data_IF_989824295215
#
_entry.id   IF_989824295215
#
_cell.length_a   1.000
_cell.length_b   1.000
_cell.length_c   1.000
_cell.angle_alpha   90.00
_cell.angle_beta   90.00
_cell.angle_gamma   90.00
#
_symmetry.space_group_name_H-M   'P 1'
#
loop_
_entity.id
_entity.type
_entity.pdbx_description
1 polymer ?
#
# COMPACT_ATOMS: atom_id res chain seq x y z
N UNK A 1 50.75 -25.12 -30.57
CA UNK A 1 52.29 -25.05 -29.93
C UNK A 1 52.47 -23.82 -29.57
N UNK A 2 52.83 -24.40 -28.06
CA UNK A 2 53.29 -23.49 -26.83
C UNK A 2 54.18 -22.75 -27.08
N UNK A 3 53.78 -21.46 -26.70
CA UNK A 3 55.46 -20.62 -26.12
C UNK A 3 55.03 -20.03 -25.21
N UNK A 4 55.73 -20.42 -23.98
CA UNK A 4 55.57 -19.75 -22.51
C UNK A 4 56.65 -18.53 -21.83
N UNK A 5 56.55 -17.76 -21.58
CA UNK A 5 57.72 -16.49 -20.58
C UNK A 5 57.43 -15.40 -21.20
N UNK A 6 56.82 -14.41 -20.61
CA UNK A 6 58.43 -13.95 -19.88
C UNK A 6 57.20 -13.17 -19.02
N UNK A 7 57.64 -13.46 -17.46
CA UNK A 7 57.28 -12.95 -16.56
C UNK A 7 57.50 -11.54 -16.00
N UNK A 8 56.49 -10.59 -15.66
CA UNK A 8 56.65 -9.43 -15.06
C UNK A 8 55.54 -8.84 -13.38
N UNK A 9 56.42 -9.27 -12.66
CA UNK A 9 55.64 -9.16 -11.20
C UNK A 9 55.38 -7.68 -10.97
N UNK A 10 53.99 -7.57 -11.09
CA UNK A 10 53.28 -6.12 -10.07
C UNK A 10 52.31 -6.89 -9.17
N UNK A 11 52.66 -7.39 -7.65
CA UNK A 11 51.83 -7.30 -6.67
C UNK A 11 51.40 -6.06 -6.34
N UNK A 12 49.88 -6.14 -6.01
CA UNK A 12 49.44 -4.97 -5.50
C UNK A 12 48.06 -4.19 -6.12
N UNK A 13 47.45 -5.04 -6.86
CA UNK A 13 45.94 -4.38 -6.65
C UNK A 13 44.82 -5.18 -5.84
N UNK A 14 44.33 -4.57 -4.77
CA UNK A 14 43.43 -4.87 -3.54
C UNK A 14 42.33 -5.18 -4.71
N UNK A 15 41.64 -6.12 -4.84
CA UNK A 15 40.21 -6.77 -5.05
C UNK A 15 39.23 -5.67 -4.15
N UNK A 16 39.33 -4.49 -4.22
CA UNK A 16 38.13 -3.66 -4.08
C UNK A 16 36.86 -4.82 -4.88
N UNK A 17 36.41 -5.76 -3.80
CA UNK A 17 35.10 -6.35 -4.04
C UNK A 17 33.94 -5.07 -4.08
N UNK A 18 33.31 -4.87 -5.31
CA UNK A 18 32.22 -3.90 -5.59
C UNK A 18 30.50 -4.90 -5.26
N UNK A 19 30.70 -4.27 -3.65
CA UNK A 19 29.87 -4.65 -2.96
C UNK A 19 28.12 -4.94 -3.66
N UNK A 20 27.83 -6.23 -3.72
CA UNK A 20 26.01 -6.23 -3.38
C UNK A 20 25.52 -4.78 -3.10
N UNK A 21 24.35 -4.78 -4.23
CA UNK A 21 23.22 -3.61 -3.67
C UNK A 21 23.03 -3.00 -2.66
N UNK A 22 23.04 -2.22 -1.49
CA UNK A 22 22.55 -2.32 -0.39
C UNK A 22 21.14 -2.81 -0.25
N UNK A 23 21.13 -3.85 0.18
CA UNK A 23 19.35 -3.91 1.24
C UNK A 23 19.27 -2.35 1.78
N UNK A 24 18.22 -1.45 1.38
CA UNK A 24 18.02 -0.66 2.42
C UNK A 24 17.48 -0.60 2.99
N UNK A 25 17.85 0.32 4.26
CA UNK A 25 18.15 0.63 5.56
C UNK A 25 16.55 0.64 6.37
N UNK A 26 14.94 -0.14 5.50
CA UNK A 26 13.65 0.04 6.00
C UNK A 26 13.58 -1.26 6.84
N UNK A 27 13.61 -1.13 8.26
CA UNK A 27 13.14 -1.86 8.74
C UNK A 27 12.19 -2.53 8.63
N UNK A 28 11.90 -4.66 8.19
CA UNK A 28 10.65 -4.82 8.21
C UNK A 28 10.10 -5.24 9.72
N UNK A 29 9.04 -4.29 9.59
CA UNK A 29 7.78 -3.94 10.47
C UNK A 29 6.28 -4.14 10.40
N UNK A 30 5.39 -5.24 10.70
CA UNK A 30 5.62 -5.83 11.50
C UNK A 30 6.31 -7.12 10.77
N UNK A 31 7.30 -7.83 11.35
CA UNK A 31 7.35 -9.49 11.25
C UNK A 31 5.87 -10.29 10.03
N UNK A 32 6.09 -11.18 9.54
CA UNK A 32 5.35 -12.12 9.69
C UNK A 32 4.64 -13.07 10.49
N UNK A 33 3.67 -13.29 10.85
CA UNK A 33 2.69 -13.51 11.17
C UNK A 33 3.52 -14.68 11.73
N UNK A 34 3.23 -15.61 12.79
CA UNK A 34 3.75 -17.18 13.79
C UNK A 34 3.42 -18.11 12.72
N UNK A 35 1.72 -18.12 12.63
CA UNK A 35 1.38 -18.99 11.71
C UNK A 35 0.83 -18.26 10.35
N UNK A 36 1.23 -19.60 9.18
CA UNK A 36 0.58 -19.21 7.72
C UNK A 36 -0.75 -18.86 7.88
N UNK A 37 -1.00 -17.67 6.98
CA UNK A 37 -2.64 -17.55 7.11
C UNK A 37 -3.06 -18.07 6.08
N UNK A 38 -4.60 -17.97 6.13
CA UNK A 38 -5.07 -18.81 5.37
C UNK A 38 -5.45 -18.00 3.51
N UNK A 39 -5.76 -18.70 3.05
CA UNK A 39 -6.16 -18.46 1.53
C UNK A 39 -6.84 -17.42 1.16
N UNK A 40 -7.37 -16.27 0.97
CA UNK A 40 -8.32 -15.09 0.60
C UNK A 40 -8.20 -15.07 -0.88
N UNK A 41 -9.64 -13.75 -1.05
CA UNK A 41 -9.78 -13.06 -1.85
C UNK A 41 -8.56 -11.98 -1.36
N UNK A 42 -7.68 -10.91 -2.18
CA UNK A 42 -6.75 -10.20 -1.77
C UNK A 42 -6.75 -9.06 -2.46
N UNK A 43 -7.31 -8.16 -1.45
CA UNK A 43 -6.94 -6.71 -2.09
C UNK A 43 -5.93 -5.98 -1.65
N UNK A 44 -5.31 -5.27 -2.27
CA UNK A 44 -3.82 -4.63 -1.74
C UNK A 44 -4.31 -3.33 -2.47
N UNK A 45 -3.36 -2.49 -1.34
CA UNK A 45 -3.21 -0.98 -1.67
C UNK A 45 -2.46 -0.47 -0.47
N UNK A 46 -1.94 0.88 -0.80
CA UNK A 46 -1.60 1.70 0.59
C UNK A 46 -2.22 2.51 0.71
N UNK A 47 -3.78 2.92 0.73
CA UNK A 47 -4.80 3.12 1.34
C UNK A 47 -4.22 5.00 2.29
N UNK A 48 -3.96 5.51 1.45
CA UNK A 48 -3.04 6.75 1.55
C UNK A 48 -4.37 8.14 1.43
N UNK A 49 -5.02 8.44 1.92
CA UNK A 49 -5.95 7.70 2.61
C UNK A 49 -6.90 6.58 1.87
N UNK A 50 -7.44 6.03 2.72
CA UNK A 50 -8.76 4.95 2.28
C UNK A 50 -9.69 5.81 1.50
N UNK A 51 -10.93 5.86 0.57
CA UNK A 51 -11.00 6.66 -0.09
C UNK A 51 -12.34 5.94 -1.26
N UNK A 52 -12.64 6.49 -2.05
CA UNK A 52 -14.67 5.85 -2.32
C UNK A 52 -13.85 5.11 -3.56
N UNK A 53 -12.51 5.13 -4.21
CA UNK A 53 -12.47 4.35 -5.74
C UNK A 53 -11.77 2.88 -4.50
N UNK A 54 -11.50 2.78 -3.52
CA UNK A 54 -10.85 1.71 -2.64
C UNK A 54 -12.05 1.41 -2.09
N UNK A 55 -13.55 1.70 -1.48
CA UNK A 55 -14.59 1.04 -1.04
C UNK A 55 -15.22 0.83 -2.26
N UNK A 56 -15.35 0.94 -3.43
CA UNK A 56 -15.55 0.60 -4.76
C UNK A 56 -15.10 -1.14 -5.10
N UNK A 57 -13.69 -0.51 -5.07
CA UNK A 57 -12.56 -2.29 -5.13
C UNK A 57 -13.22 -3.12 -4.26
N UNK A 58 -13.18 -2.62 -3.24
CA UNK A 58 -13.52 -3.75 -2.13
C UNK A 58 -15.11 -4.75 -1.83
N UNK A 59 -16.23 -3.61 -2.30
CA UNK A 59 -17.51 -4.01 -2.60
C UNK A 59 -17.48 -4.91 -3.55
N UNK A 60 -16.47 -4.67 -4.62
CA UNK A 60 -16.92 -5.44 -6.01
C UNK A 60 -16.22 -6.78 -5.77
N UNK A 61 -15.09 -6.62 -4.52
CA UNK A 61 -14.45 -7.68 -4.21
C UNK A 61 -15.30 -8.88 -3.22
N UNK A 62 -15.97 -8.44 -2.48
CA UNK A 62 -16.85 -8.86 -1.78
C UNK A 62 -17.46 -9.61 -2.60
N UNK A 63 -18.65 -8.63 -3.04
CA UNK A 63 -19.60 -9.58 -4.32
C UNK A 63 -18.69 -11.07 -4.63
N UNK A 64 -18.05 -10.85 -5.36
CA UNK A 64 -16.94 -11.35 -6.65
C UNK A 64 -16.82 -12.61 -5.30
N UNK A 65 -16.15 -12.45 -4.34
CA UNK A 65 -15.90 -13.62 -2.97
C UNK A 65 -17.33 -14.14 -2.82
N UNK A 66 -17.98 -13.42 -2.26
CA UNK A 66 -19.45 -14.35 -2.34
C UNK A 66 -20.08 -15.04 -3.24
N UNK A 67 -19.71 -15.11 -4.60
CA UNK A 67 -20.27 -15.57 -5.85
C UNK A 67 -19.50 -16.60 -6.32
N UNK A 68 -18.22 -16.70 -5.81
CA UNK A 68 -16.98 -17.61 -6.29
C UNK A 68 -16.55 -17.72 -6.04
N UNK A 69 -16.15 -17.87 -4.43
CA UNK A 69 -15.02 -18.39 -3.72
C UNK A 69 -15.98 -18.19 -2.22
N UNK A 70 -16.79 -18.18 -1.83
CA UNK A 70 -17.30 -18.28 -0.65
C UNK A 70 -16.94 -18.48 0.73
N UNK A 71 -16.04 -20.12 0.56
CA UNK A 71 -15.10 -20.40 1.50
C UNK A 71 -14.12 -19.76 1.92
N UNK A 72 -13.50 -18.79 1.33
CA UNK A 72 -12.51 -17.93 1.36
C UNK A 72 -12.60 -16.36 1.98
N UNK A 73 -11.83 -16.02 3.21
CA UNK A 73 -11.81 -14.65 3.33
C UNK A 73 -11.59 -13.91 2.75
N UNK A 74 -11.92 -12.53 3.02
CA UNK A 74 -11.75 -11.24 2.38
C UNK A 74 -10.46 -10.53 2.83
N UNK A 75 -9.22 -10.92 2.48
CA UNK A 75 -7.80 -9.99 3.11
C UNK A 75 -7.63 -8.71 2.53
N UNK A 76 -7.09 -7.58 3.23
CA UNK A 76 -7.34 -6.27 2.80
C UNK A 76 -5.36 -6.38 3.65
N UNK A 77 -4.81 -6.10 2.21
CA UNK A 77 -3.38 -5.64 2.46
C UNK A 77 -3.05 -4.54 2.47
N UNK A 78 -2.50 -4.05 3.25
CA UNK A 78 -1.62 -2.30 3.37
C UNK A 78 -0.30 -2.53 3.22
N UNK A 79 -0.01 -2.12 1.61
CA UNK A 79 1.13 -1.81 1.78
C UNK A 79 1.57 -0.86 1.94
N UNK A 80 3.46 -0.70 1.92
CA UNK A 80 3.90 0.28 2.10
C UNK A 80 3.84 0.37 3.53
N UNK A 81 3.94 -1.10 4.72
CA UNK A 81 3.64 -0.68 6.07
C UNK A 81 4.74 -0.18 6.54
N UNK A 82 5.75 -0.37 6.39
CA UNK A 82 7.36 -0.11 7.11
C UNK A 82 7.32 1.66 6.28
N UNK A 83 6.72 2.33 5.41
CA UNK A 83 7.38 3.88 4.82
C UNK A 83 7.53 4.64 6.13
N UNK A 84 8.27 5.39 6.29
CA UNK A 84 8.37 6.52 6.87
C UNK A 84 7.13 7.66 7.13
N UNK A 85 6.83 8.98 7.58
CA UNK A 85 5.90 9.89 7.66
C UNK A 85 6.57 10.50 6.47
N UNK A 86 5.60 10.93 5.16
CA UNK A 86 5.66 11.90 4.65
C UNK A 86 4.61 12.35 3.76
N UNK A 87 4.32 13.25 3.02
CA UNK A 87 3.10 13.23 2.13
C UNK A 87 2.64 12.40 0.93
N UNK A 88 3.97 11.41 0.90
CA UNK A 88 3.65 10.61 0.08
C UNK A 88 2.94 9.13 0.96
N UNK A 89 3.22 9.11 2.39
CA UNK A 89 2.71 8.33 3.52
C UNK A 89 2.30 9.19 4.61
N UNK A 90 1.15 9.91 4.79
CA UNK A 90 0.88 10.90 5.96
C UNK A 90 0.30 9.63 6.97
N UNK A 91 -0.28 8.57 6.86
CA UNK A 91 -0.87 7.64 8.04
C UNK A 91 0.12 6.66 8.27
N UNK A 92 -0.21 6.13 9.43
CA UNK A 92 0.20 5.31 9.91
C UNK A 92 -0.38 3.74 9.29
N UNK A 93 -0.05 2.44 9.43
CA UNK A 93 -0.83 1.22 9.08
C UNK A 93 -1.36 1.24 9.60
N UNK A 94 -1.57 1.98 11.39
CA UNK A 94 -2.69 1.81 12.46
C UNK A 94 -3.72 2.64 11.78
N UNK A 95 -3.02 3.73 11.65
CA UNK A 95 -4.36 4.63 11.26
C UNK A 95 -5.10 4.30 9.89
N UNK A 96 -4.52 3.97 9.26
CA UNK A 96 -5.05 3.23 7.73
C UNK A 96 -6.11 2.42 8.25
N UNK A 97 -5.73 1.41 9.22
CA UNK A 97 -6.65 0.16 9.23
C UNK A 97 -7.61 0.94 9.86
N UNK A 98 -7.24 2.13 10.64
CA UNK A 98 -8.70 2.36 11.83
C UNK A 98 -10.03 2.81 10.71
N UNK A 99 -9.29 3.95 9.40
CA UNK A 99 -9.55 4.10 8.24
C UNK A 99 -11.12 3.00 8.15
N UNK A 100 -10.43 1.85 7.65
CA UNK A 100 -11.09 0.91 6.86
C UNK A 100 -11.72 -0.10 8.05
N UNK A 101 -11.64 -0.25 9.19
CA UNK A 101 -12.39 -0.47 10.09
C UNK A 101 -13.23 0.10 10.78
N UNK A 102 -13.55 1.53 10.56
CA UNK A 102 -14.35 2.74 10.59
C UNK A 102 -15.73 2.26 9.36
N UNK A 103 -15.03 1.99 8.12
CA UNK A 103 -15.57 2.02 7.00
C UNK A 103 -16.68 0.19 6.54
N UNK A 104 -15.59 -0.77 7.10
CA UNK A 104 -16.39 -2.30 7.06
C UNK A 104 -17.54 -2.48 8.05
N UNK A 105 -16.93 -1.37 9.65
CA UNK A 105 -18.33 -1.60 10.53
C UNK A 105 -19.64 -0.88 9.52
N UNK A 106 -19.35 0.17 9.00
CA UNK A 106 -20.92 0.88 8.39
C UNK A 106 -21.10 0.01 7.42
N UNK A 107 -20.14 -0.75 6.28
CA UNK A 107 -20.88 -1.72 5.62
C UNK A 107 -21.39 -2.56 5.93
N UNK A 108 -20.62 -3.34 7.21
CA UNK A 108 -21.26 -4.74 7.46
C UNK A 108 -20.19 -5.66 6.37
N UNK A 109 -19.12 -5.42 5.90
CA UNK A 109 -18.11 -6.28 5.46
C UNK A 109 -17.65 -6.81 6.11
N UNK A 110 -17.16 -8.16 6.27
CA UNK A 110 -15.83 -8.64 7.23
C UNK A 110 -14.94 -9.23 6.41
N UNK A 111 -13.89 -8.38 6.96
CA UNK A 111 -12.08 -8.27 6.30
C UNK A 111 -11.13 -8.42 7.22
N UNK A 112 -10.63 -9.53 6.94
CA UNK A 112 -9.11 -9.38 7.44
C UNK A 112 -8.19 -8.47 7.13
N UNK A 113 -7.49 -7.35 8.12
CA UNK A 113 -6.88 -6.61 7.80
C UNK A 113 -4.98 -7.00 8.16
N UNK A 114 -4.53 -6.93 7.01
CA UNK A 114 -2.85 -7.13 7.34
C UNK A 114 -1.79 -6.13 7.09
N UNK A 115 -0.75 -5.65 7.68
CA UNK A 115 0.04 -4.83 7.13
C UNK A 115 1.17 -5.28 6.44
N UNK A 116 1.40 -4.86 5.19
CA UNK A 116 2.82 -5.55 4.63
C UNK A 116 3.79 -4.44 4.02
N UNK A 117 5.06 -4.60 4.88
CA UNK A 117 6.30 -3.90 4.37
C UNK A 117 6.71 -3.86 3.46
N UNK A 118 7.37 -3.25 2.68
CA UNK A 118 7.97 -2.91 1.49
C UNK A 118 9.40 -3.75 1.95
N UNK A 119 10.21 -4.28 0.44
CA UNK A 119 11.31 -4.66 0.19
C UNK A 119 12.19 -4.10 -0.07
N UNK A 120 11.90 -3.41 -0.91
CA UNK A 120 12.86 -3.19 -2.10
C UNK A 120 13.05 -3.53 -3.46
N UNK A 121 12.70 -4.83 -3.12
CA UNK A 121 12.79 -5.76 -4.10
C UNK A 121 11.48 -6.33 -5.08
N UNK A 122 11.28 -5.87 -6.01
CA UNK A 122 10.13 -6.14 -6.95
C UNK A 122 9.82 -7.05 -7.44
N UNK A 123 10.97 -8.19 -8.25
CA UNK A 123 10.76 -9.48 -8.45
C UNK A 123 10.68 -10.04 -7.14
N UNK A 124 10.75 -10.27 -5.70
CA UNK A 124 10.72 -11.16 -4.58
C UNK A 124 9.37 -10.21 -3.98
N UNK A 125 8.78 -9.69 -4.17
CA UNK A 125 7.64 -8.99 -3.70
C UNK A 125 6.39 -9.63 -3.43
N UNK A 126 6.13 -10.39 -4.47
CA UNK A 126 4.68 -11.40 -4.06
C UNK A 126 5.40 -12.34 -2.57
N UNK A 127 6.03 -13.06 -3.00
CA UNK A 127 6.67 -14.25 -2.17
C UNK A 127 7.05 -13.50 -1.10
N UNK A 128 7.10 -12.75 -0.78
CA UNK A 128 7.21 -11.72 0.84
C UNK A 128 6.24 -11.34 1.17
N UNK A 129 5.10 -10.91 0.56
CA UNK A 129 3.85 -10.56 0.76
C UNK A 129 3.03 -11.73 1.20
N UNK A 130 3.05 -12.81 0.63
CA UNK A 130 2.59 -14.27 0.95
C UNK A 130 2.47 -14.57 2.28
N UNK A 131 3.54 -14.25 2.58
CA UNK A 131 3.49 -14.05 4.21
C UNK A 131 2.74 -13.64 5.27
N UNK A 132 1.91 -12.73 4.95
CA UNK A 132 1.22 -11.80 5.15
C UNK A 132 0.29 -12.05 5.27
N UNK A 133 -0.77 -12.53 4.09
CA UNK A 133 -2.01 -12.76 3.44
C UNK A 133 -2.19 -14.14 2.94
N UNK A 134 -1.38 -14.72 3.45
CA UNK A 134 -1.37 -16.09 2.85
C UNK A 134 -1.06 -16.14 1.27
N UNK A 135 -0.82 -17.61 0.70
CA UNK A 135 -0.60 -18.29 -0.44
C UNK A 135 -2.09 -18.99 -1.08
N UNK A 136 -2.12 -19.47 -2.24
CA UNK A 136 -3.28 -20.30 -3.16
C UNK A 136 -4.46 -19.17 -2.93
N UNK A 137 -4.49 -18.14 -2.93
CA UNK A 137 -6.31 -17.08 -2.89
C UNK A 137 -6.09 -16.88 -4.34
N UNK A 138 -7.14 -15.80 -4.27
CA UNK A 138 -7.24 -14.64 -5.35
C UNK A 138 -6.72 -13.01 -5.24
N UNK A 139 -6.19 -12.62 -6.43
CA UNK A 139 -5.89 -11.01 -6.19
C UNK A 139 -6.96 -10.30 -6.81
N UNK A 140 -7.26 -9.67 -5.78
CA UNK A 140 -8.84 -8.41 -6.62
C UNK A 140 -8.09 -7.29 -6.49
N UNK A 141 -7.67 -6.64 -8.02
CA UNK A 141 -7.03 -5.53 -8.40
C UNK A 141 -7.52 -4.97 -9.57
N UNK A 142 -7.88 -3.54 -9.75
CA UNK A 142 -7.58 -2.81 -11.03
C UNK A 142 -6.71 -2.08 -11.67
N UNK A 143 -5.41 -2.69 -10.76
CA UNK A 143 -4.30 -1.89 -11.42
C UNK A 143 -3.00 -2.92 -12.14
N UNK A 144 -3.00 -2.61 -13.15
CA UNK A 144 -2.65 -3.54 -14.33
C UNK A 144 -0.81 -4.42 -14.34
N UNK A 145 -0.49 -3.19 -13.01
CA UNK A 145 0.75 -3.66 -12.85
C UNK A 145 0.88 -4.78 -11.88
N UNK A 146 0.34 -4.40 -10.74
CA UNK A 146 0.02 -5.33 -9.59
C UNK A 146 -0.47 -6.76 -10.32
N UNK A 147 -1.55 -6.56 -11.09
CA UNK A 147 -2.07 -8.05 -12.11
C UNK A 147 -0.95 -8.59 -12.22
N UNK A 148 -0.01 -7.95 -13.54
CA UNK A 148 0.87 -8.84 -14.07
C UNK A 148 2.20 -9.23 -12.77
N UNK A 149 2.06 -8.63 -11.85
CA UNK A 149 3.24 -9.21 -11.26
C UNK A 149 2.72 -10.45 -10.47
N UNK A 150 1.31 -10.57 -9.75
CA UNK A 150 0.84 -11.47 -9.27
C UNK A 150 0.73 -13.04 -9.95
N UNK A 151 -0.01 -12.47 -11.54
CA UNK A 151 -0.10 -13.65 -12.64
C UNK A 151 1.87 -14.05 -12.87
N UNK A 152 2.44 -13.55 -13.21
CA UNK A 152 3.60 -14.15 -13.05
C UNK A 152 4.41 -14.94 -12.31
N UNK A 153 3.78 -14.69 -10.49
CA UNK A 153 4.00 -15.56 -9.73
C UNK A 153 3.26 -16.47 -9.50
N UNK A 154 2.27 -17.37 -10.50
CA UNK A 154 1.25 -18.03 -10.80
C UNK A 154 -0.07 -17.93 -9.43
N UNK A 155 -0.65 -16.23 -9.46
CA UNK A 155 -1.54 -16.06 -8.91
C UNK A 155 -2.91 -15.90 -9.64
N UNK A 156 -3.66 -16.52 -9.43
CA UNK A 156 -4.88 -16.04 -10.00
C UNK A 156 -5.24 -15.07 -9.47
N UNK A 157 -5.49 -14.19 -10.95
CA UNK A 157 -6.34 -12.33 -10.54
C UNK A 157 -7.07 -12.46 -11.35
N UNK A 158 -8.23 -11.32 -10.64
CA UNK A 158 -9.69 -11.40 -10.81
C UNK A 158 -9.20 -9.03 -10.92
N UNK A 159 -9.85 -8.68 -12.48
CA UNK A 159 -9.62 -7.76 -12.55
C UNK A 159 -10.79 -6.76 -12.50
N UNK A 160 -10.75 -5.80 -11.17
CA UNK A 160 -11.92 -5.38 -11.07
C UNK A 160 -12.21 -4.01 -12.21
N UNK A 161 -13.43 -3.34 -12.48
CA UNK A 161 -13.70 -2.54 -12.35
C UNK A 161 -13.11 -1.38 -12.12
N UNK A 162 -12.40 -0.15 -12.20
CA UNK A 162 -12.27 1.12 -12.02
C UNK A 162 -13.56 1.94 -11.94
N UNK A 163 -13.83 2.76 -10.73
CA UNK A 163 -14.70 3.41 -10.64
C UNK A 163 -14.09 4.75 -10.60
N UNK A 164 -14.74 6.18 -11.75
CA UNK A 164 -14.25 7.47 -11.36
C UNK A 164 -12.02 7.41 -11.05
N UNK A 165 -11.46 6.86 -12.29
CA UNK A 165 -9.81 6.78 -12.38
C UNK A 165 -9.94 8.36 -12.05
N UNK A 166 -10.03 9.64 -12.49
CA UNK A 166 -9.92 10.84 -12.34
C UNK A 166 -10.00 11.27 -11.63
N UNK A 167 -11.07 10.89 -10.47
CA UNK A 167 -11.50 11.75 -9.16
C UNK A 167 -10.64 11.11 -7.97
N UNK A 168 -10.71 9.57 -8.11
CA UNK A 168 -10.00 9.15 -7.06
C UNK A 168 -8.84 8.27 -6.59
N UNK A 169 -7.91 9.35 -7.00
CA UNK A 169 -6.72 8.89 -7.06
C UNK A 169 -5.64 9.52 -5.91
N UNK A 170 -5.56 8.38 -4.88
CA UNK A 170 -4.63 9.21 -3.94
C UNK A 170 -4.21 10.05 -3.17
N UNK A 171 -3.16 10.44 -4.59
CA UNK A 171 -2.98 11.75 -4.47
C UNK A 171 -3.42 13.62 -4.62
N UNK A 172 -4.95 13.08 -5.60
CA UNK A 172 -5.44 14.08 -5.74
C UNK A 172 -6.05 14.09 -4.29
N UNK A 173 -6.55 12.94 -3.46
CA UNK A 173 -7.23 12.94 -1.78
C UNK A 173 -6.39 13.78 -0.90
N UNK A 174 -5.30 13.25 -1.22
CA UNK A 174 -3.89 13.85 -0.30
C UNK A 174 -3.71 15.60 -0.19
N UNK A 175 -4.02 16.15 -2.20
CA UNK A 175 -3.97 17.12 -1.70
C UNK A 175 -5.01 18.04 -1.67
N UNK A 176 -6.24 17.58 -1.36
CA UNK A 176 -7.66 18.06 -1.00
C UNK A 176 -7.46 18.17 0.66
N UNK A 177 -7.30 16.95 0.92
CA UNK A 177 -6.76 16.84 2.63
C UNK A 177 -6.32 17.61 3.11
N UNK A 178 -4.42 18.03 2.43
CA UNK A 178 -3.86 19.02 2.83
C UNK A 178 -4.58 20.66 2.58
N UNK A 179 -5.37 21.06 2.07
CA UNK A 179 -5.35 22.66 1.48
C UNK A 179 -7.20 22.44 2.73
N UNK A 180 -7.95 21.70 3.50
CA UNK A 180 -8.46 21.09 4.82
C UNK A 180 -7.62 21.30 5.98
N UNK A 181 -6.16 20.84 5.93
CA UNK A 181 -5.43 20.62 6.89
C UNK A 181 -5.08 21.27 8.51
N UNK A 182 -5.61 22.86 8.22
CA UNK A 182 -5.50 23.98 8.72
C UNK A 182 -7.08 24.57 9.12
N UNK A 183 -8.14 24.08 8.56
CA UNK A 183 -9.89 24.37 8.17
C UNK A 183 -10.21 23.77 9.86
N UNK A 184 -10.79 24.79 10.90
CA UNK A 184 -10.91 24.67 11.98
C UNK A 184 -12.86 24.02 11.98
N UNK A 185 -13.44 24.39 11.12
CA UNK A 185 -14.87 23.76 11.09
C UNK A 185 -15.28 22.03 10.43
N UNK A 186 -15.48 21.64 11.12
CA UNK A 186 -15.47 20.42 10.98
C UNK A 186 -16.53 19.53 9.79
N UNK A 187 -17.74 20.97 9.65
CA UNK A 187 -18.58 20.83 8.81
C UNK A 187 -18.13 20.91 7.08
N UNK A 188 -17.44 21.85 7.19
CA UNK A 188 -16.54 22.40 6.00
C UNK A 188 -15.40 21.05 5.46
N UNK A 189 -14.87 20.78 6.37
CA UNK A 189 -13.72 19.70 6.18
C UNK A 189 -14.92 18.28 5.57
N UNK A 190 -15.68 18.18 5.84
CA UNK A 190 -16.20 17.38 6.10
C UNK A 190 -17.31 17.37 4.20
N UNK A 191 -17.54 18.56 3.86
CA UNK A 191 -18.38 18.27 2.62
C UNK A 191 -17.29 18.59 2.13
N UNK A 192 -16.15 18.82 1.72
CA UNK A 192 -14.98 19.06 0.48
C UNK A 192 -14.78 17.54 0.62
N UNK A 193 -14.51 16.70 1.63
CA UNK A 193 -13.72 15.72 1.58
C UNK A 193 -14.36 14.06 1.32
N UNK A 194 -15.83 14.60 1.56
CA UNK A 194 -16.98 13.67 1.53
C UNK A 194 -17.34 13.11 -0.08
N UNK A 195 -16.73 14.28 -0.64
CA UNK A 195 -16.80 13.93 -2.24
C UNK A 195 -16.12 12.81 -3.16
N UNK A 196 -14.58 12.90 -2.11
CA UNK A 196 -13.61 11.75 -2.78
C UNK A 196 -13.85 10.58 -1.27
N UNK A 197 -13.91 10.55 -0.75
CA UNK A 197 -13.31 9.70 1.04
C UNK A 197 -15.51 9.52 1.37
N UNK A 198 -15.23 8.24 1.94
CA UNK A 198 -16.88 7.88 2.60
C UNK A 198 -16.69 8.62 3.82
N UNK A 199 -18.17 9.05 4.07
CA UNK A 199 -18.47 10.52 5.62
C UNK A 199 -17.74 9.44 6.85
N UNK A 200 -18.22 8.42 6.94
CA UNK A 200 -17.86 7.54 7.94
C UNK A 200 -16.27 7.67 8.87
N UNK A 201 -15.51 7.52 6.98
CA UNK A 201 -14.33 7.68 7.14
C UNK A 201 -13.53 9.07 7.22
N UNK A 202 -13.97 10.14 6.64
CA UNK A 202 -14.06 11.44 7.47
C UNK A 202 -14.14 11.90 8.40
N UNK A 203 -15.73 11.42 9.00
CA UNK A 203 -15.93 11.98 10.25
C UNK A 203 -14.42 10.82 11.23
N UNK A 204 -14.79 10.06 11.27
CA UNK A 204 -13.46 8.71 11.66
C UNK A 204 -11.61 9.78 11.68
N UNK A 205 -11.20 10.33 10.35
CA UNK A 205 -10.49 11.16 10.02
C UNK A 205 -10.49 12.57 10.80
N UNK A 206 -11.61 13.36 11.36
CA UNK A 206 -11.62 14.48 11.92
C UNK A 206 -11.30 14.46 13.13
N UNK A 207 -12.58 13.67 14.04
CA UNK A 207 -13.01 12.84 15.34
C UNK A 207 -11.02 12.72 15.80
N UNK A 208 -10.14 12.12 15.46
CA UNK A 208 -8.75 11.46 15.66
C UNK A 208 -7.40 12.74 14.79
N UNK A 209 -7.77 13.46 14.71
CA UNK A 209 -7.30 14.97 14.35
C UNK A 209 -6.14 14.37 13.09
N UNK A 210 -6.66 13.42 12.00
CA UNK A 210 -5.47 13.09 11.30
C UNK A 210 -5.36 13.66 10.33
N UNK A 211 -5.51 15.00 9.95
CA UNK A 211 -5.37 15.99 9.02
C UNK A 211 -4.95 16.95 9.18
N UNK A 212 -4.29 17.45 10.49
CA UNK A 212 -3.90 18.63 11.12
C UNK A 212 -2.04 18.46 10.65
N UNK A 213 -1.29 16.99 10.70
CA UNK A 213 -0.08 16.87 10.32
C UNK A 213 0.10 16.82 9.14
N UNK A 214 -0.84 16.83 8.31
CA UNK A 214 -0.71 17.65 6.44
C UNK A 214 -0.21 19.21 6.04
N UNK A 215 -0.47 19.56 7.10
CA UNK A 215 0.05 21.17 7.25
C UNK A 215 1.34 20.91 7.13
N UNK A 216 2.47 20.28 7.72
CA UNK A 216 3.63 20.20 7.82
C UNK A 216 4.55 19.38 7.29
N UNK A 217 3.65 17.93 6.79
CA UNK A 217 4.41 17.52 5.67
C UNK A 217 4.43 18.17 4.17
N UNK A 218 3.75 19.16 4.09
CA UNK A 218 4.09 19.93 2.52
C UNK A 218 5.66 20.02 2.57
N UNK A 219 6.65 19.75 1.21
CA UNK A 219 7.79 20.36 1.02
C UNK A 219 7.07 21.80 0.77
N UNK A 220 7.83 22.80 1.19
CA UNK A 220 7.26 24.28 1.41
C UNK A 220 7.64 24.14 -0.22
N UNK A 221 6.33 25.35 -0.24
CA UNK A 221 6.44 25.89 -1.86
C UNK A 221 7.49 26.80 -2.44
N UNK A 222 8.37 26.49 -3.53
CA UNK A 222 9.23 27.15 -4.10
C UNK A 222 9.99 28.26 -3.14
N UNK A 223 11.53 28.57 -2.78
CA UNK A 223 12.19 29.62 -2.53
C UNK A 223 11.78 30.42 -3.58
N UNK A 224 10.91 31.59 -3.60
CA UNK A 224 11.12 32.86 -4.44
C UNK A 224 11.82 33.39 -4.27
N UNK A 225 13.21 33.14 -5.12
CA UNK A 225 14.04 34.37 -5.60
C UNK A 225 13.74 35.36 -6.35
#
# INVERSE_FOLDING_TARGET
MSWNQLNGIWEGEEFLSWGGARLTDLPISPPPPEQAPAPGVVVIGRFQPFHRGHASLIESAESWRSENASEMGLIIGLGSSNRPESMQNPWSPEERSSMIRAWLSATGISAEIVPIPDIEDPPNWVSHAEKYHGEGGHLFTSDMESAQLYETSDWRVVLGELENRNTFEGWRVRATAQMMSTVDDPDAVMEVLSASVPEVVVSHMVENGMLRRLAFLGEGGEPVG
#
